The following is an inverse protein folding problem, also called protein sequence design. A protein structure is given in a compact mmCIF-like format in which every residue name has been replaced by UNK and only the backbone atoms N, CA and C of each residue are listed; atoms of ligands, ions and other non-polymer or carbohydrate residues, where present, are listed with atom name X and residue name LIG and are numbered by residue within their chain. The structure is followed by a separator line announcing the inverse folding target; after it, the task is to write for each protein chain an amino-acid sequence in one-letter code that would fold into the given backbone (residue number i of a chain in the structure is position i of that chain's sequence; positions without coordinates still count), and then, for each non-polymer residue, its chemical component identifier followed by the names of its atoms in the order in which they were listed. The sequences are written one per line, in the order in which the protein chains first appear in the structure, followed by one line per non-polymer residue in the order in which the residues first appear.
data_IF_369191245661
#
_entry.id   IF_369191245661
#
_cell.length_a   1.000
_cell.length_b   1.000
_cell.length_c   1.000
_cell.angle_alpha   90.00
_cell.angle_beta   90.00
_cell.angle_gamma   90.00
#
_symmetry.space_group_name_H-M   'P 1'
#
loop_
_entity.id
_entity.type
_entity.pdbx_description
1 polymer ?
#
# COMPACT_ATOMS: atom_id res chain seq x y z
N UNK A 1 -11.67 -8.08 -10.37
CA UNK A 1 -11.24 -7.26 -11.48
C UNK A 1 -9.52 -8.29 -12.30
N UNK A 2 -10.22 -8.35 -13.66
CA UNK A 2 -8.94 -8.82 -14.77
C UNK A 2 -7.72 -8.35 -14.44
N UNK A 3 -6.43 -9.44 -14.16
CA UNK A 3 -5.02 -8.73 -14.20
C UNK A 3 -4.72 -9.38 -15.29
N UNK A 4 -3.75 -8.38 -15.96
CA UNK A 4 -2.64 -8.43 -16.69
C UNK A 4 -2.13 -9.52 -16.96
N UNK A 5 -2.46 -10.63 -17.99
CA UNK A 5 -2.27 -11.79 -18.41
C UNK A 5 -0.36 -12.16 -18.14
N UNK A 6 0.39 -11.03 -18.23
CA UNK A 6 2.01 -11.33 -17.40
C UNK A 6 1.90 -11.63 -16.22
N UNK A 7 1.21 -10.72 -15.18
CA UNK A 7 0.98 -11.04 -13.71
C UNK A 7 0.10 -12.13 -13.71
N UNK A 8 -1.15 -12.52 -14.24
CA UNK A 8 -2.00 -13.61 -14.19
C UNK A 8 -0.52 -15.01 -13.95
N UNK A 9 -0.10 -15.08 -15.31
CA UNK A 9 1.25 -16.01 -15.27
C UNK A 9 2.00 -16.41 -14.75
N UNK A 10 2.93 -14.87 -14.01
CA UNK A 10 3.49 -15.09 -12.74
C UNK A 10 3.51 -15.38 -11.83
N UNK A 11 2.01 -15.12 -11.19
CA UNK A 11 1.32 -15.85 -10.05
C UNK A 11 0.52 -17.62 -10.42
N UNK A 12 0.49 -17.77 -10.93
CA UNK A 12 0.57 -19.00 -11.46
C UNK A 12 1.70 -20.03 -11.24
N UNK A 13 2.46 -19.28 -12.29
CA UNK A 13 3.95 -19.99 -12.17
C UNK A 13 4.70 -19.67 -10.69
N UNK A 14 4.95 -18.99 -9.78
CA UNK A 14 4.89 -18.94 -8.33
C UNK A 14 3.68 -20.25 -7.66
N UNK A 15 2.72 -20.42 -7.98
CA UNK A 15 1.99 -20.80 -6.83
C UNK A 15 2.72 -22.75 -7.40
N UNK A 16 2.54 -22.95 -8.70
CA UNK A 16 3.56 -23.89 -9.43
C UNK A 16 4.82 -24.47 -8.78
N UNK A 17 5.30 -23.24 -8.45
CA UNK A 17 6.85 -23.20 -7.95
C UNK A 17 6.95 -23.84 -6.40
N UNK A 18 5.40 -23.74 -5.98
CA UNK A 18 5.70 -24.04 -4.21
C UNK A 18 5.61 -25.18 -3.80
N UNK A 19 6.55 -25.40 -2.52
CA UNK A 19 6.87 -26.93 -2.67
C UNK A 19 6.36 -27.60 -1.96
N UNK A 20 5.36 -26.91 -0.74
CA UNK A 20 4.34 -27.58 -0.16
C UNK A 20 3.86 -28.60 -0.24
N UNK A 21 4.11 -29.65 -0.32
CA UNK A 21 3.34 -30.98 -0.59
C UNK A 21 2.24 -31.38 -0.07
N UNK A 22 1.72 -30.36 0.81
CA UNK A 22 0.24 -30.71 1.28
C UNK A 22 -0.57 -29.92 0.06
N UNK A 23 0.06 -28.78 -0.21
CA UNK A 23 -1.21 -28.24 -1.43
C UNK A 23 -1.45 -28.49 -2.92
N UNK A 24 -2.50 -29.22 -2.76
CA UNK A 24 -3.02 -29.80 -4.14
C UNK A 24 -3.95 -28.83 -4.99
N UNK A 25 -3.31 -27.49 -5.28
CA UNK A 25 -4.38 -26.69 -6.05
C UNK A 25 -5.43 -27.10 -7.02
N UNK A 26 -6.56 -27.14 -6.97
CA UNK A 26 -7.74 -26.70 -8.18
C UNK A 26 -7.28 -26.49 -8.84
N UNK A 27 -8.14 -26.74 -10.44
CA UNK A 27 -8.10 -25.75 -11.30
C UNK A 27 -8.75 -24.53 -11.06
N UNK A 28 -9.79 -24.55 -10.30
CA UNK A 28 -10.56 -23.63 -9.66
C UNK A 28 -9.31 -22.01 -9.03
N UNK A 29 -8.38 -22.81 -8.25
CA UNK A 29 -7.54 -22.11 -7.83
C UNK A 29 -6.72 -21.43 -8.51
N UNK A 30 -6.42 -22.10 -9.76
CA UNK A 30 -6.01 -20.99 -10.93
C UNK A 30 -6.23 -20.08 -11.39
N UNK A 31 -7.67 -20.45 -12.03
CA UNK A 31 -8.44 -19.58 -12.01
C UNK A 31 -8.45 -18.65 -11.55
N UNK A 32 -8.42 -18.26 -10.29
CA UNK A 32 -8.69 -17.09 -8.94
C UNK A 32 -7.66 -16.19 -9.17
N UNK A 33 -6.20 -16.89 -9.35
CA UNK A 33 -4.93 -16.70 -9.39
C UNK A 33 -5.11 -15.27 -10.82
N UNK A 34 -5.99 -15.35 -11.89
CA UNK A 34 -6.49 -14.30 -12.89
C UNK A 34 -7.05 -12.77 -12.27
N UNK A 35 -7.06 -13.13 -11.37
CA UNK A 35 -8.05 -12.29 -10.71
C UNK A 35 -8.05 -11.61 -9.50
N UNK A 36 -7.57 -10.02 -9.40
CA UNK A 36 -7.69 -9.57 -7.93
C UNK A 36 -9.24 -9.11 -7.58
N UNK A 37 -8.91 -9.66 -6.40
CA UNK A 37 -10.55 -9.69 -5.45
C UNK A 37 -10.30 -8.86 -4.05
N UNK A 38 -11.13 -7.48 -4.58
CA UNK A 38 -11.36 -7.02 -3.13
C UNK A 38 -12.47 -7.33 -2.46
N UNK A 39 -12.50 -7.02 -1.25
CA UNK A 39 -14.10 -7.09 -0.46
C UNK A 39 -14.03 -5.61 0.35
N UNK A 40 -15.03 -5.15 -0.25
CA UNK A 40 -15.96 -3.81 0.65
C UNK A 40 -17.06 -4.02 0.86
N UNK A 41 -17.29 -3.08 2.13
CA UNK A 41 -18.56 -2.45 2.34
C UNK A 41 -19.44 -1.16 1.42
N UNK A 42 -18.77 -0.71 0.56
CA UNK A 42 -19.03 0.19 -0.44
C UNK A 42 -20.20 -0.60 -1.15
N UNK A 43 -21.32 0.35 -1.78
CA UNK A 43 -21.59 -0.67 -2.77
C UNK A 43 -21.49 -0.69 -4.41
N UNK A 44 -21.93 -1.46 -4.95
CA UNK A 44 -21.36 -1.28 -6.36
C UNK A 44 -22.44 0.02 -7.02
N UNK A 45 -23.77 0.73 -6.38
CA UNK A 45 -23.78 1.77 -7.17
C UNK A 45 -23.11 3.08 -6.49
N UNK A 46 -22.21 2.79 -5.26
CA UNK A 46 -21.15 4.02 -5.06
C UNK A 46 -20.32 4.08 -5.98
N UNK A 47 -19.25 2.64 -5.82
CA UNK A 47 -18.29 2.74 -6.58
C UNK A 47 -18.27 1.27 -7.57
N UNK A 48 -17.48 1.74 -8.84
CA UNK A 48 -17.35 0.77 -9.91
C UNK A 48 -15.86 0.33 -9.01
N UNK A 49 -15.93 -1.09 -9.68
CA UNK A 49 -15.03 -1.64 -9.57
C UNK A 49 -13.22 -1.55 -10.04
N UNK A 50 -13.14 -0.68 -10.75
CA UNK A 50 -11.90 0.37 -11.05
C UNK A 50 -11.55 1.30 -10.15
N UNK A 51 -12.50 2.34 -9.20
CA UNK A 51 -12.77 3.04 -8.25
C UNK A 51 -11.95 2.42 -7.05
N UNK A 52 -12.82 1.20 -6.54
CA UNK A 52 -12.46 0.64 -5.85
C UNK A 52 -10.43 -0.05 -5.81
N UNK A 53 -10.45 -0.64 -7.14
CA UNK A 53 -8.80 -1.03 -7.01
C UNK A 53 -7.72 0.63 -7.22
N UNK A 54 -8.94 1.87 -7.64
CA UNK A 54 -7.78 2.84 -7.44
C UNK A 54 -7.70 3.30 -5.43
N UNK A 55 -8.59 3.18 -5.08
CA UNK A 55 -8.93 3.55 -4.02
C UNK A 55 -7.99 2.75 -2.61
N UNK A 56 -7.67 1.51 -3.36
CA UNK A 56 -7.25 0.25 -2.84
C UNK A 56 -5.73 0.72 -3.26
N UNK A 57 -5.64 1.32 -4.10
CA UNK A 57 -3.78 1.46 -4.41
C UNK A 57 -3.20 2.66 -3.14
N UNK A 58 -4.14 3.23 -2.54
CA UNK A 58 -4.25 4.20 -1.50
C UNK A 58 -3.31 3.31 -0.28
N UNK A 59 -3.48 2.31 -0.18
CA UNK A 59 -2.97 1.31 1.35
C UNK A 59 -1.86 1.12 0.98
N UNK A 60 -0.79 1.10 -0.46
CA UNK A 60 0.81 1.47 -0.26
C UNK A 60 1.10 2.85 0.70
N UNK A 61 0.01 3.97 0.51
CA UNK A 61 0.90 5.22 0.88
C UNK A 61 0.90 5.12 2.14
N UNK A 62 0.44 4.89 2.87
CA UNK A 62 0.21 4.80 4.39
C UNK A 62 1.96 4.02 4.91
N UNK A 63 2.04 2.63 4.08
CA UNK A 63 3.08 1.76 4.55
C UNK A 63 4.41 2.73 4.06
N UNK A 64 4.54 3.49 3.08
CA UNK A 64 6.01 3.98 2.39
C UNK A 64 5.92 5.17 4.03
N UNK A 65 4.75 6.32 4.16
CA UNK A 65 4.51 7.08 5.48
C UNK A 65 4.77 6.45 6.23
N UNK A 66 4.85 5.35 6.88
CA UNK A 66 5.53 4.64 8.24
C UNK A 66 6.55 4.47 8.23
N UNK A 67 7.17 3.66 6.91
CA UNK A 67 8.49 3.51 6.74
C UNK A 67 9.64 4.38 6.52
N UNK A 68 9.30 5.53 6.31
CA UNK A 68 9.92 7.06 6.03
C UNK A 68 9.96 7.28 7.77
N UNK A 69 9.12 7.17 8.25
CA UNK A 69 8.97 7.64 9.84
C UNK A 69 9.91 6.69 10.59
N UNK A 70 10.25 5.93 10.78
CA UNK A 70 10.81 4.85 10.95
C UNK A 70 12.36 5.38 10.87
N UNK A 71 12.86 4.83 9.51
CA UNK A 71 14.34 4.71 8.86
C UNK A 71 14.57 6.18 8.35
N UNK A 72 13.73 7.49 8.08
CA UNK A 72 13.82 8.67 7.50
C UNK A 72 14.17 9.47 7.92
N UNK A 73 12.91 9.71 9.46
CA UNK A 73 12.86 10.65 10.38
C UNK A 73 13.85 10.25 11.75
N UNK A 74 13.98 8.69 11.56
CA UNK A 74 14.25 8.11 13.05
C UNK A 74 13.67 8.63 14.24
N UNK A 75 12.48 8.09 14.17
CA UNK A 75 11.76 8.38 14.62
C UNK A 75 11.98 8.04 16.41
N UNK A 76 12.75 6.78 16.25
CA UNK A 76 13.34 6.15 18.05
C UNK A 76 14.27 7.07 18.33
N UNK A 77 15.20 7.79 17.53
CA UNK A 77 16.29 8.45 18.17
C UNK A 77 15.29 10.15 18.75
N UNK A 78 14.34 10.66 17.76
CA UNK A 78 13.77 11.58 18.41
C UNK A 78 12.51 11.63 19.56
N UNK A 79 12.20 10.29 19.54
CA UNK A 79 11.51 9.94 20.58
C UNK A 79 12.27 8.53 21.51
N UNK A 80 13.74 9.29 21.94
CA UNK A 80 14.46 7.98 22.83
C UNK A 80 13.61 7.79 23.97
N UNK A 81 14.01 6.07 24.62
CA UNK A 81 13.44 6.08 25.72
C UNK A 81 13.64 6.73 27.01
N UNK A 82 14.14 7.85 27.41
CA UNK A 82 14.18 8.76 28.35
C UNK A 82 12.93 10.13 28.04
N UNK A 83 12.17 10.53 27.02
CA UNK A 83 11.21 11.00 26.86
C UNK A 83 9.40 10.89 27.22
N UNK A 84 9.97 10.87 28.30
CA UNK A 84 8.60 10.16 29.65
C UNK A 84 7.48 11.29 29.38
N UNK A 85 7.56 12.12 28.75
CA UNK A 85 6.90 13.21 28.64
C UNK A 85 5.56 13.84 27.31
N UNK A 86 4.12 13.18 28.15
CA UNK A 86 3.80 12.88 27.25
C UNK A 86 2.81 13.70 26.09
N UNK A 87 3.29 15.04 26.74
CA UNK A 87 2.90 15.79 25.77
C UNK A 87 3.80 16.46 25.09
N UNK A 88 5.27 16.21 25.20
CA UNK A 88 6.38 16.10 23.89
C UNK A 88 6.16 15.05 22.67
N UNK A 89 5.56 14.22 23.67
CA UNK A 89 5.59 12.76 22.72
C UNK A 89 4.34 13.16 21.13
N UNK A 90 3.23 13.54 21.92
CA UNK A 90 2.45 14.07 21.27
C UNK A 90 2.52 15.18 20.40
N UNK A 91 2.73 16.28 20.81
CA UNK A 91 3.66 17.06 19.76
C UNK A 91 4.43 16.77 18.80
N UNK A 92 5.23 16.42 19.25
CA UNK A 92 6.42 15.65 17.91
C UNK A 92 4.85 14.72 17.06
N UNK A 93 4.63 13.62 17.27
CA UNK A 93 3.98 13.02 16.23
C UNK A 93 3.05 14.02 15.50
N UNK A 94 2.28 15.04 16.14
CA UNK A 94 1.15 15.73 15.77
C UNK A 94 2.19 16.59 14.25
N UNK A 95 3.29 17.12 14.83
CA UNK A 95 4.27 17.58 13.61
C UNK A 95 5.09 16.87 12.50
N UNK A 96 5.06 15.42 13.18
CA UNK A 96 5.16 14.76 11.81
C UNK A 96 3.95 14.65 10.49
N UNK A 97 3.20 14.44 11.36
CA UNK A 97 1.58 14.26 11.14
C UNK A 97 1.17 15.57 9.91
N UNK A 98 1.57 16.42 10.26
CA UNK A 98 1.34 18.34 9.52
C UNK A 98 2.62 18.24 8.71
N UNK A 99 3.72 17.70 9.05
CA UNK A 99 4.57 17.91 8.34
C UNK A 99 4.73 16.86 6.59
N UNK A 100 4.18 15.13 6.55
CA UNK A 100 3.68 14.82 5.94
C UNK A 100 3.35 14.98 4.76
N UNK A 101 1.45 16.02 4.57
CA UNK A 101 1.21 16.15 4.01
C UNK A 101 1.89 17.49 3.16
N UNK A 102 2.66 18.30 3.41
CA UNK A 102 3.38 19.43 2.57
C UNK A 102 4.00 18.64 2.04
N UNK A 103 5.11 17.87 2.78
CA UNK A 103 6.20 16.82 1.51
C UNK A 103 5.74 15.85 0.80
N UNK A 104 4.51 15.05 1.37
CA UNK A 104 3.73 14.44 -0.06
C UNK A 104 3.40 15.29 -1.13
N UNK A 105 2.16 16.61 -1.08
CA UNK A 105 2.10 17.06 -1.77
C UNK A 105 3.95 17.47 -2.39
N UNK A 106 4.30 18.06 -1.93
CA UNK A 106 5.86 18.60 -3.18
C UNK A 106 6.44 17.07 -3.86
N UNK A 107 6.52 15.61 -3.68
CA UNK A 107 6.89 14.82 -4.19
C UNK A 107 6.03 14.65 -5.14
N UNK A 108 4.47 14.36 -4.93
CA UNK A 108 3.36 14.42 -6.19
C UNK A 108 3.83 15.16 -6.89
N UNK A 109 3.34 16.53 -6.78
CA UNK A 109 3.50 17.70 -7.97
C UNK A 109 4.43 17.38 -9.05
N UNK A 110 5.87 17.10 -7.86
CA UNK A 110 6.92 16.60 -8.81
C UNK A 110 6.60 15.40 -9.93
N UNK A 111 6.11 14.27 -9.34
CA UNK A 111 5.65 13.36 -10.06
C UNK A 111 4.58 13.69 -11.46
N UNK A 112 3.82 14.24 -10.82
CA UNK A 112 2.30 14.53 -12.13
C UNK A 112 3.28 15.27 -13.32
N UNK A 113 4.09 16.55 -12.87
CA UNK A 113 4.77 16.90 -14.11
C UNK A 113 5.53 15.80 -15.24
N UNK A 114 6.25 14.62 -14.79
CA UNK A 114 6.53 13.23 -15.37
C UNK A 114 5.53 12.94 -15.63
N UNK A 115 4.27 12.47 -15.18
CA UNK A 115 3.59 12.08 -15.82
C UNK A 115 2.32 12.20 -16.70
N UNK A 116 2.80 14.24 -17.15
CA UNK A 116 1.96 14.57 -18.28
C UNK A 116 2.48 14.97 -19.57
N UNK A 117 3.92 14.26 -19.24
CA UNK A 117 5.37 14.72 -20.68
C UNK A 117 5.33 12.97 -21.15
N UNK A 118 4.26 11.73 -21.00
CA UNK A 118 4.19 10.80 -21.81
C UNK A 118 2.92 10.62 -22.04
#
# INVERSE_FOLDING_TARGET
MPLPEQLAAQRIRKAKQDRDRRLNHSQDYYRWLEYTVLITNVGEETWTAAQADQAYRVRWQIEIVFKSWKSGFHLQQLLHNGCTNEKRISTNIYLLLMFMPVYAKNIFASCQICQRLR
#
